data_IF_473810626196
#
_entry.id   IF_473810626196
#
_cell.length_a   1.000
_cell.length_b   1.000
_cell.length_c   1.000
_cell.angle_alpha   90.00
_cell.angle_beta   90.00
_cell.angle_gamma   90.00
#
_symmetry.space_group_name_H-M   'P 1'
#
loop_
_entity.id
_entity.type
_entity.pdbx_description
1 polymer ?
#
# COMPACT_ATOMS: atom_id res chain seq x y z
N UNK A 1 13.66 20.08 20.98
CA UNK A 1 13.00 18.94 22.57
C UNK A 1 12.77 17.94 21.07
N UNK A 2 12.80 16.55 21.67
CA UNK A 2 12.77 15.57 21.23
C UNK A 2 11.67 15.11 21.01
N UNK A 3 10.76 14.10 19.85
CA UNK A 3 9.43 13.49 20.06
C UNK A 3 9.27 12.82 20.97
N UNK A 4 8.31 13.11 21.88
CA UNK A 4 8.05 12.42 23.36
C UNK A 4 7.01 11.64 22.54
N UNK A 5 6.87 10.37 23.44
CA UNK A 5 5.53 9.50 22.94
C UNK A 5 4.42 9.48 22.91
N UNK A 6 3.85 11.14 23.84
CA UNK A 6 2.84 11.40 23.64
C UNK A 6 2.62 12.05 22.16
N UNK A 7 3.74 12.91 21.60
CA UNK A 7 3.31 13.79 20.59
C UNK A 7 3.91 12.73 19.50
N UNK A 8 4.42 11.22 19.26
CA UNK A 8 4.70 10.11 18.80
C UNK A 8 3.26 9.99 18.13
N UNK A 9 2.38 9.82 19.47
CA UNK A 9 0.60 9.18 19.50
C UNK A 9 0.26 10.20 18.54
N UNK A 10 0.31 11.57 18.94
CA UNK A 10 -0.36 12.72 18.29
C UNK A 10 -0.22 12.34 16.52
N UNK A 11 1.38 12.32 15.87
CA UNK A 11 1.70 12.45 14.78
C UNK A 11 1.45 10.77 13.93
N UNK A 12 1.27 10.02 14.74
CA UNK A 12 0.78 8.67 14.47
C UNK A 12 -0.23 8.57 13.75
N UNK A 13 -1.36 9.33 14.75
CA UNK A 13 -3.07 9.01 14.60
C UNK A 13 -3.41 10.14 13.56
N UNK A 14 -2.69 11.45 13.19
CA UNK A 14 -2.28 12.15 12.54
C UNK A 14 -2.04 11.61 10.80
N UNK A 15 -1.45 11.07 10.97
CA UNK A 15 -0.65 10.43 9.47
C UNK A 15 -1.88 9.34 9.20
N UNK A 16 -2.92 8.34 9.75
CA UNK A 16 -2.67 7.28 9.92
C UNK A 16 -4.52 8.27 9.02
N UNK A 17 -4.95 9.22 10.12
CA UNK A 17 -6.19 9.83 9.27
C UNK A 17 -6.12 10.62 8.01
N UNK A 18 -4.92 10.93 7.63
CA UNK A 18 -4.51 11.11 6.61
C UNK A 18 -4.25 10.49 5.44
N UNK A 19 -3.46 9.28 5.35
CA UNK A 19 -3.52 7.92 4.93
C UNK A 19 -5.14 7.57 4.13
N UNK A 20 -5.85 7.43 5.10
CA UNK A 20 -7.76 6.55 4.89
C UNK A 20 -8.15 7.72 3.99
N UNK A 21 -7.73 9.19 4.36
CA UNK A 21 -8.97 10.30 3.86
C UNK A 21 -8.37 10.68 2.76
N UNK A 22 -7.02 10.99 2.55
CA UNK A 22 -5.94 11.47 1.41
C UNK A 22 -6.41 13.31 1.45
N UNK A 23 -6.97 13.66 3.19
CA UNK A 23 -7.44 15.03 3.09
C UNK A 23 -6.49 15.69 4.69
N UNK A 24 -6.66 17.01 3.78
CA UNK A 24 -5.77 17.78 5.21
C UNK A 24 -6.68 17.51 6.39
N UNK A 25 -6.10 17.68 7.38
CA UNK A 25 -6.68 17.16 8.96
C UNK A 25 -7.02 18.19 10.13
N UNK A 26 -7.95 18.25 10.30
CA UNK A 26 -8.83 19.09 11.01
C UNK A 26 -7.95 19.19 12.90
N UNK A 27 -7.54 19.65 13.39
CA UNK A 27 -7.69 19.65 14.58
C UNK A 27 -8.42 18.84 15.53
N UNK A 28 -9.62 19.45 15.11
CA UNK A 28 -11.12 18.72 16.06
C UNK A 28 -11.13 17.31 15.89
N UNK A 29 -10.85 16.69 14.42
CA UNK A 29 -10.88 15.21 14.29
C UNK A 29 -9.91 14.54 15.13
N UNK A 30 -8.79 15.33 14.89
CA UNK A 30 -7.77 14.53 15.78
C UNK A 30 -7.94 14.62 17.36
N UNK A 31 -8.44 15.44 18.12
CA UNK A 31 -8.82 15.59 19.22
C UNK A 31 -10.06 14.20 19.52
N UNK A 32 -11.06 14.28 18.82
CA UNK A 32 -12.18 13.46 18.66
C UNK A 32 -11.58 11.82 18.59
N UNK A 33 -10.35 11.54 17.99
CA UNK A 33 -9.81 10.32 17.93
C UNK A 33 -9.33 9.90 19.15
N UNK A 34 -8.41 11.18 19.58
CA UNK A 34 -7.23 10.63 20.88
C UNK A 34 -8.44 10.89 22.06
N UNK A 35 -9.31 11.34 22.29
CA UNK A 35 -10.27 11.78 23.33
C UNK A 35 -10.11 12.33 24.33
N UNK A 36 -9.14 14.17 23.09
CA UNK A 36 -8.09 15.27 24.44
C UNK A 36 -9.16 16.14 23.76
N UNK A 37 -8.74 17.20 24.74
CA UNK A 37 -9.75 18.74 24.27
C UNK A 37 -9.34 18.91 22.91
N UNK A 38 -9.82 19.89 22.16
CA UNK A 38 -9.22 20.60 21.18
C UNK A 38 -8.10 21.44 21.20
N UNK A 39 -7.76 21.81 22.39
CA UNK A 39 -7.01 23.15 22.61
C UNK A 39 -5.35 21.86 22.99
N UNK A 40 -5.66 21.29 23.29
CA UNK A 40 -5.07 20.12 24.06
C UNK A 40 -4.05 19.26 22.12
N UNK A 41 -5.20 19.40 21.67
CA UNK A 41 -4.85 18.57 20.33
C UNK A 41 -3.79 19.57 19.19
N UNK A 42 -4.48 20.98 19.44
CA UNK A 42 -3.59 22.21 18.59
C UNK A 42 -2.84 22.39 19.36
N UNK A 43 -2.30 22.59 20.64
CA UNK A 43 -0.99 22.90 21.13
C UNK A 43 0.00 21.56 20.80
N UNK A 44 -0.46 20.32 21.12
CA UNK A 44 0.78 19.00 20.04
C UNK A 44 0.88 19.16 19.15
N UNK A 45 0.11 19.45 18.25
CA UNK A 45 0.39 19.48 16.43
C UNK A 45 1.20 20.98 16.18
N UNK A 46 1.26 22.07 16.97
CA UNK A 46 1.77 23.32 16.46
C UNK A 46 3.19 22.85 17.39
N UNK A 47 3.28 22.10 18.39
CA UNK A 47 4.85 21.58 19.14
C UNK A 47 5.15 20.57 17.80
N UNK A 48 4.63 19.71 17.14
CA UNK A 48 4.94 18.84 16.66
C UNK A 48 5.44 19.57 14.86
N UNK A 49 4.84 20.70 14.38
CA UNK A 49 5.03 21.72 13.12
C UNK A 49 6.42 21.54 13.67
N UNK A 50 6.58 22.45 15.10
CA UNK A 50 7.83 23.05 15.23
C UNK A 50 9.39 21.83 14.64
N UNK A 51 8.90 20.66 14.74
CA UNK A 51 9.74 19.13 14.67
C UNK A 51 9.67 19.32 13.08
N UNK A 52 9.21 20.13 12.49
CA UNK A 52 9.07 19.60 10.79
C UNK A 52 8.50 18.55 10.38
N UNK A 53 7.50 18.08 11.17
CA UNK A 53 7.31 16.59 10.80
C UNK A 53 5.35 16.77 10.19
N UNK A 54 4.70 17.92 10.25
CA UNK A 54 3.80 18.86 10.29
C UNK A 54 3.77 20.05 9.89
N UNK A 55 2.79 20.47 8.50
CA UNK A 55 2.88 21.42 7.85
C UNK A 55 1.67 22.27 8.28
N UNK A 56 1.18 23.42 8.31
CA UNK A 56 -0.71 23.68 8.83
C UNK A 56 -0.80 24.63 7.17
N UNK A 57 -1.74 24.22 6.80
CA UNK A 57 -2.51 25.04 5.77
C UNK A 57 -3.69 25.63 6.40
N UNK A 58 -3.83 26.70 5.78
CA UNK A 58 -5.49 27.33 5.63
C UNK A 58 -6.60 26.95 4.37
N UNK A 59 -7.62 26.34 4.93
CA UNK A 59 -8.37 26.08 3.32
C UNK A 59 -9.70 26.92 4.04
N UNK A 60 -9.84 27.42 2.79
CA UNK A 60 -11.51 28.09 2.76
C UNK A 60 -12.63 27.15 2.77
N UNK A 61 -13.24 27.45 3.94
CA UNK A 61 -14.66 26.46 3.89
C UNK A 61 -15.52 26.63 2.59
N UNK A 62 -15.66 26.18 1.05
CA UNK A 62 -16.92 26.26 0.61
C UNK A 62 -18.26 26.43 1.60
N UNK A 63 -18.84 25.73 2.16
CA UNK A 63 -19.50 25.61 2.98
C UNK A 63 -19.95 26.60 4.57
N UNK A 64 -18.89 27.60 4.11
CA UNK A 64 -18.90 28.36 5.63
C UNK A 64 -18.72 29.57 5.48
N UNK A 65 -19.53 30.85 4.71
CA UNK A 65 -18.71 32.27 4.53
C UNK A 65 -17.76 32.65 5.64
N UNK A 66 -16.28 32.60 5.30
CA UNK A 66 -15.28 33.78 5.93
C UNK A 66 -14.77 33.05 7.06
N UNK A 67 -14.53 32.21 6.95
CA UNK A 67 -13.72 31.44 8.25
C UNK A 67 -12.77 30.49 7.89
N UNK A 68 -11.05 30.66 7.56
CA UNK A 68 -10.26 29.77 7.38
C UNK A 68 -10.31 28.68 8.45
N UNK A 69 -10.08 27.68 7.88
CA UNK A 69 -9.91 26.63 8.83
C UNK A 69 -8.68 25.85 8.84
N UNK A 70 -8.10 25.90 9.95
CA UNK A 70 -6.63 25.52 10.46
C UNK A 70 -6.71 23.75 9.98
N UNK A 71 -5.83 23.62 8.63
CA UNK A 71 -5.46 21.94 8.72
C UNK A 71 -4.32 21.71 8.65
N UNK A 72 -4.11 20.37 9.08
CA UNK A 72 -2.72 19.94 9.16
C UNK A 72 -2.26 18.50 8.15
N UNK A 73 -1.52 18.76 7.64
CA UNK A 73 -0.79 17.70 6.75
C UNK A 73 0.22 16.74 7.10
N UNK A 74 0.54 15.73 7.02
CA UNK A 74 1.88 15.40 7.47
C UNK A 74 3.26 16.00 6.48
N UNK A 75 4.51 15.65 6.76
CA UNK A 75 5.31 16.01 5.51
C UNK A 75 6.12 15.14 5.48
N UNK A 76 7.34 14.86 4.53
CA UNK A 76 7.75 13.83 4.32
C UNK A 76 8.57 12.91 5.21
N UNK A 77 9.24 14.01 6.31
CA UNK A 77 9.75 13.68 7.39
C UNK A 77 9.00 12.42 8.48
N UNK A 78 7.88 13.23 8.02
CA UNK A 78 6.77 12.35 8.89
C UNK A 78 6.16 11.27 8.49
N UNK A 79 6.46 10.57 7.52
CA UNK A 79 6.04 9.49 6.27
C UNK A 79 6.88 8.78 6.40
N UNK A 80 8.71 9.88 6.51
CA UNK A 80 9.36 8.33 6.61
C UNK A 80 9.43 8.24 8.18
N UNK A 81 9.31 8.64 9.12
CA UNK A 81 9.25 7.95 10.41
C UNK A 81 8.25 7.46 10.96
N UNK A 82 6.93 7.04 10.02
CA UNK A 82 5.72 6.29 10.42
C UNK A 82 6.19 5.12 9.19
N UNK A 83 7.11 5.57 8.07
CA UNK A 83 6.99 4.21 7.46
C UNK A 83 8.49 3.64 8.19
N UNK A 84 9.45 3.79 8.77
CA UNK A 84 10.52 3.02 9.57
C UNK A 84 9.67 2.16 11.10
N UNK A 85 8.72 3.05 10.85
CA UNK A 85 7.86 2.48 12.59
C UNK A 85 7.02 1.23 12.21
N UNK A 86 6.20 1.46 10.89
CA UNK A 86 5.22 0.83 10.13
C UNK A 86 6.06 -0.96 9.26
N UNK A 87 7.54 -0.29 9.30
CA UNK A 87 8.15 -1.38 9.00
C UNK A 87 8.99 -2.75 9.58
N UNK A 88 8.98 -1.90 11.68
CA UNK A 88 8.65 -3.04 12.02
C UNK A 88 7.91 -3.46 12.69
N UNK A 89 6.89 -3.69 12.43
CA UNK A 89 5.09 -4.13 12.15
C UNK A 89 4.93 -5.28 11.06
N UNK A 90 5.14 -5.20 10.03
CA UNK A 90 5.35 -6.35 9.30
C UNK A 90 5.74 -7.23 10.44
N UNK A 91 4.69 -7.82 11.17
CA UNK A 91 4.37 -8.81 11.88
C UNK A 91 4.38 -10.04 11.27
N UNK A 92 5.99 -10.78 10.93
CA UNK A 92 6.16 -12.40 10.49
C UNK A 92 4.92 -13.33 10.33
N UNK A 93 4.77 -12.84 11.23
CA UNK A 93 2.93 -13.69 11.70
C UNK A 93 2.17 -13.45 10.51
N UNK A 94 1.35 -12.17 10.55
CA UNK A 94 0.52 -11.03 9.87
C UNK A 94 1.50 -11.58 8.16
N UNK A 95 2.59 -11.62 7.53
CA UNK A 95 3.17 -11.65 6.31
C UNK A 95 2.58 -13.31 6.00
N UNK A 96 2.91 -14.15 6.75
CA UNK A 96 2.59 -15.87 6.79
C UNK A 96 1.41 -16.23 6.52
N UNK A 97 0.71 -15.28 7.16
CA UNK A 97 -1.27 -15.39 7.12
C UNK A 97 -1.48 -15.04 5.81
N UNK A 98 -0.64 -13.92 5.23
CA UNK A 98 -1.01 -13.20 3.88
C UNK A 98 -0.86 -14.39 2.96
N UNK A 99 0.41 -14.92 3.32
CA UNK A 99 0.48 -15.75 1.96
C UNK A 99 0.23 -17.02 2.15
N UNK A 100 -0.39 -17.64 3.37
CA UNK A 100 -1.56 -18.86 3.38
C UNK A 100 -2.64 -18.58 2.64
N UNK A 101 -3.33 -17.06 2.87
CA UNK A 101 -4.53 -16.69 2.37
C UNK A 101 -4.55 -17.35 0.81
N UNK A 102 -3.57 -16.33 0.24
CA UNK A 102 -3.32 -15.88 -1.11
C UNK A 102 -3.05 -17.58 -1.65
N UNK A 103 -2.66 -18.42 -0.63
CA UNK A 103 -2.03 -19.97 -1.55
C UNK A 103 -3.48 -20.91 -1.31
N UNK A 104 -4.43 -20.11 -0.25
CA UNK A 104 -5.50 -21.01 -0.17
C UNK A 104 -6.66 -20.37 -1.51
N UNK A 105 -6.35 -19.00 -1.59
CA UNK A 105 -7.61 -18.05 -2.67
C UNK A 105 -6.73 -18.90 -4.13
N UNK A 106 -5.55 -18.89 -4.11
CA UNK A 106 -4.94 -19.65 -5.26
C UNK A 106 -5.65 -21.04 -5.94
N UNK A 107 -6.12 -21.95 -4.62
CA UNK A 107 -6.02 -23.53 -4.82
C UNK A 107 -7.54 -23.21 -5.26
N UNK A 108 -8.40 -22.34 -4.72
CA UNK A 108 -10.29 -22.20 -5.25
C UNK A 108 -10.33 -21.97 -6.43
N UNK A 109 -8.95 -20.86 -7.00
CA UNK A 109 -9.31 -20.22 -8.03
C UNK A 109 -8.92 -21.12 -9.49
N UNK A 110 -8.35 -22.01 -9.35
CA UNK A 110 -8.02 -22.89 -10.08
C UNK A 110 -9.14 -23.25 -11.51
N UNK A 111 -10.31 -23.23 -10.76
CA UNK A 111 -11.10 -23.25 -11.83
C UNK A 111 -12.12 -21.54 -12.66
N UNK A 112 -11.72 -21.00 -12.26
CA UNK A 112 -12.49 -19.74 -12.03
C UNK A 112 -11.84 -18.99 -13.15
N UNK A 113 -12.54 -18.00 -13.51
CA UNK A 113 -11.47 -16.95 -15.17
C UNK A 113 -10.76 -15.96 -14.32
N UNK A 114 -9.87 -15.37 -15.11
CA UNK A 114 -9.09 -14.29 -14.27
C UNK A 114 -10.18 -12.97 -14.31
N UNK A 115 -11.05 -12.83 -14.66
CA UNK A 115 -12.28 -11.42 -14.27
C UNK A 115 -12.65 -11.95 -13.26
N UNK A 116 -13.27 -12.79 -12.87
CA UNK A 116 -13.49 -13.93 -11.83
C UNK A 116 -13.11 -13.58 -10.64
N UNK A 117 -11.06 -13.71 -10.86
CA UNK A 117 -10.40 -13.44 -9.53
C UNK A 117 -9.89 -12.17 -9.28
N UNK A 118 -9.69 -11.70 -10.59
CA UNK A 118 -9.52 -10.16 -10.27
C UNK A 118 -10.47 -9.49 -8.91
N UNK A 119 -11.67 -9.66 -9.33
CA UNK A 119 -12.94 -9.37 -8.94
C UNK A 119 -13.40 -9.46 -7.15
N UNK A 120 -13.03 -10.94 -7.27
CA UNK A 120 -12.55 -11.65 -6.03
C UNK A 120 -11.12 -10.95 -4.93
N UNK A 121 -10.71 -10.84 -5.59
CA UNK A 121 -9.18 -9.88 -4.75
C UNK A 121 -9.37 -8.26 -4.95
N UNK A 122 -10.35 -7.87 -5.74
CA UNK A 122 -11.17 -6.45 -5.33
C UNK A 122 -11.40 -6.30 -3.94
N UNK A 123 -12.94 -7.08 -3.98
CA UNK A 123 -13.54 -7.47 -2.83
C UNK A 123 -12.83 -8.17 -1.63
N UNK A 124 -11.39 -9.02 -1.34
CA UNK A 124 -10.84 -9.03 -0.77
C UNK A 124 -9.82 -8.48 -0.02
N UNK A 125 -8.82 -7.55 -1.33
CA UNK A 125 -7.71 -6.60 -0.32
C UNK A 125 -8.77 -5.65 0.53
N UNK A 126 -8.66 -5.69 2.07
CA UNK A 126 -8.91 -4.74 2.75
C UNK A 126 -8.35 -3.29 2.84
N UNK A 127 -9.00 -2.08 2.53
CA UNK A 127 -8.73 -0.98 2.13
C UNK A 127 -7.38 -0.38 3.28
N UNK A 128 -7.66 -1.37 4.40
CA UNK A 128 -6.53 -0.98 5.49
C UNK A 128 -5.18 -2.22 5.13
N UNK A 129 -5.14 -2.54 4.27
CA UNK A 129 -4.51 -3.49 4.38
C UNK A 129 -2.94 -2.47 3.81
N UNK A 130 -1.49 -3.65 4.55
CA UNK A 130 -0.17 -2.75 4.67
C UNK A 130 0.21 -3.29 2.92
N UNK A 131 0.97 -2.09 2.51
CA UNK A 131 1.76 -2.02 1.15
C UNK A 131 1.45 -3.50 0.40
N UNK A 132 2.96 -4.02 1.23
CA UNK A 132 3.33 -5.33 0.74
C UNK A 132 2.42 -6.22 0.59
N UNK A 133 1.47 -6.87 1.05
CA UNK A 133 0.42 -7.36 1.41
C UNK A 133 -0.36 -7.26 0.01
N UNK A 134 -0.87 -5.97 -0.37
CA UNK A 134 -1.16 -5.39 -1.76
C UNK A 134 -0.19 -5.91 -2.84
N UNK A 135 0.82 -5.63 -2.39
CA UNK A 135 2.47 -6.15 -3.76
C UNK A 135 1.50 -7.91 -3.82
N UNK A 136 2.02 -8.57 -2.67
CA UNK A 136 1.51 -9.88 -2.59
C UNK A 136 0.76 -10.50 -3.25
N UNK A 137 -0.47 -9.72 -2.80
CA UNK A 137 -1.68 -10.75 -3.67
C UNK A 137 -1.93 -10.27 -5.45
N UNK A 138 -1.25 -8.68 -5.46
CA UNK A 138 -1.54 -8.86 -7.49
C UNK A 138 -0.12 -9.86 -7.70
N UNK A 139 1.09 -9.93 -6.95
CA UNK A 139 2.07 -11.14 -7.14
C UNK A 139 1.02 -12.57 -7.68
N UNK A 140 0.55 -12.98 -6.60
CA UNK A 140 -0.09 -14.32 -6.29
C UNK A 140 -0.84 -14.36 -7.57
N UNK A 141 -1.87 -13.24 -8.12
CA UNK A 141 -2.77 -13.35 -8.97
C UNK A 141 -1.99 -13.96 -10.48
N UNK A 142 -1.05 -13.29 -10.66
CA UNK A 142 -0.48 -13.37 -11.95
C UNK A 142 0.44 -14.61 -12.05
N UNK A 143 0.61 -14.72 -10.95
CA UNK A 143 1.25 -15.93 -10.80
C UNK A 143 0.21 -17.25 -11.29
N UNK A 144 -0.83 -17.19 -10.51
CA UNK A 144 -1.89 -18.02 -11.02
C UNK A 144 -2.42 -18.14 -12.19
N UNK A 145 -2.30 -16.68 -12.93
CA UNK A 145 -2.72 -16.55 -14.71
C UNK A 145 -1.59 -17.32 -15.68
N UNK A 146 -0.18 -17.15 -14.73
CA UNK A 146 0.44 -17.80 -15.62
C UNK A 146 0.63 -19.19 -15.32
N UNK A 147 0.65 -19.82 -14.68
CA UNK A 147 -0.02 -21.18 -14.18
C UNK A 147 -1.02 -21.92 -15.30
N UNK A 148 -1.73 -21.26 -14.90
CA UNK A 148 -3.13 -21.43 -16.10
C UNK A 148 -3.14 -21.32 -18.08
N UNK A 149 -1.23 -20.26 -18.09
CA UNK A 149 -1.34 -20.50 -19.13
C UNK A 149 -0.38 -21.49 -19.41
N UNK A 150 0.15 -22.14 -18.50
CA UNK A 150 1.15 -23.62 -18.77
C UNK A 150 2.15 -23.42 -19.91
N UNK A 151 2.47 -24.36 -19.90
CA UNK A 151 3.39 -24.57 -21.18
C UNK A 151 4.90 -24.48 -20.95
N UNK A 152 5.93 -23.67 -21.60
CA UNK A 152 6.94 -22.67 -21.81
C UNK A 152 7.27 -21.21 -21.19
N UNK A 153 5.99 -20.37 -20.91
CA UNK A 153 5.80 -19.12 -20.17
C UNK A 153 6.37 -19.19 -19.10
N UNK A 154 6.41 -20.11 -18.06
CA UNK A 154 6.91 -19.79 -16.51
C UNK A 154 8.33 -19.90 -16.42
N UNK A 155 8.85 -20.82 -16.98
CA UNK A 155 10.49 -21.24 -16.91
C UNK A 155 10.85 -19.93 -17.93
N UNK A 156 10.36 -19.16 -18.87
CA UNK A 156 10.53 -18.31 -19.35
C UNK A 156 10.66 -16.73 -18.85
N UNK A 157 9.63 -16.46 -18.04
CA UNK A 157 9.44 -15.26 -17.28
C UNK A 157 10.17 -15.91 -16.02
N UNK A 158 10.09 -16.58 -15.42
CA UNK A 158 11.05 -16.93 -14.24
C UNK A 158 12.95 -16.27 -14.53
N UNK A 159 13.28 -16.78 -15.88
CA UNK A 159 14.74 -16.17 -15.92
C UNK A 159 14.36 -15.12 -16.22
N UNK A 160 14.06 -14.31 -17.21
CA UNK A 160 13.76 -12.65 -17.20
C UNK A 160 13.22 -12.09 -15.18
N UNK A 161 12.73 -12.71 -14.70
CA UNK A 161 12.55 -12.13 -13.10
C UNK A 161 14.27 -12.10 -11.96
N UNK A 162 14.66 -13.56 -12.47
CA UNK A 162 15.98 -13.72 -12.12
C UNK A 162 17.19 -13.27 -12.45
N UNK A 163 17.16 -12.35 -14.10
CA UNK A 163 18.20 -11.65 -14.48
C UNK A 163 18.37 -10.56 -14.16
N UNK A 164 17.28 -9.71 -13.37
CA UNK A 164 17.51 -8.86 -13.36
C UNK A 164 17.79 -7.92 -12.13
N UNK A 165 18.59 -6.72 -12.93
CA UNK A 165 19.42 -6.12 -11.55
C UNK A 165 19.11 -5.55 -10.32
N UNK A 166 17.60 -5.40 -9.88
CA UNK A 166 17.15 -5.52 -8.75
C UNK A 166 16.38 -6.23 -8.21
N UNK A 167 16.05 -6.43 -6.84
CA UNK A 167 14.92 -7.26 -7.07
C UNK A 167 13.10 -6.74 -7.11
N UNK A 168 13.42 -5.10 -6.95
CA UNK A 168 12.30 -3.98 -7.65
C UNK A 168 12.21 -4.35 -9.16
N UNK A 169 13.31 -4.10 -9.67
CA UNK A 169 12.99 -4.59 -11.28
C UNK A 169 12.43 -5.81 -11.38
N UNK A 170 12.65 -6.95 -11.03
CA UNK A 170 12.41 -8.06 -11.30
C UNK A 170 11.01 -8.09 -11.21
N UNK A 171 10.72 -7.94 -9.81
CA UNK A 171 8.95 -7.88 -9.72
C UNK A 171 8.06 -6.64 -10.64
N UNK A 172 8.91 -5.78 -11.25
CA UNK A 172 8.00 -4.76 -11.51
C UNK A 172 8.43 -5.60 -13.74
N UNK A 173 9.35 -6.49 -13.95
CA UNK A 173 9.44 -7.36 -15.05
C UNK A 173 8.44 -8.06 -14.79
N UNK A 174 8.25 -9.09 -13.97
CA UNK A 174 7.20 -9.80 -13.62
C UNK A 174 5.83 -9.18 -14.33
N UNK A 175 5.21 -8.22 -13.41
CA UNK A 175 3.97 -7.50 -13.32
C UNK A 175 3.51 -7.54 -14.72
N UNK A 176 4.91 -6.53 -15.59
CA UNK A 176 4.83 -5.53 -16.69
C UNK A 176 4.42 -6.60 -17.85
N UNK A 177 5.50 -8.27 -17.82
CA UNK A 177 5.36 -8.95 -18.56
C UNK A 177 3.88 -10.02 -18.36
N UNK A 178 3.34 -10.14 -17.77
CA UNK A 178 2.65 -11.29 -17.25
C UNK A 178 1.36 -10.14 -17.47
N UNK A 179 1.06 -9.52 -17.56
CA UNK A 179 0.03 -8.22 -17.71
C UNK A 179 0.07 -7.89 -19.27
N UNK A 180 0.98 -7.60 -19.60
CA UNK A 180 1.10 -8.09 -21.10
C UNK A 180 1.07 -8.67 -22.31
N UNK A 181 1.12 -10.00 -21.88
CA UNK A 181 0.56 -11.23 -21.86
C UNK A 181 -1.27 -11.21 -21.89
N UNK A 182 -1.71 -10.79 -20.89
CA UNK A 182 -3.48 -10.49 -20.09
C UNK A 182 -3.98 -9.38 -21.05
N UNK A 183 -3.11 -8.98 -21.65
CA UNK A 183 -3.90 -7.60 -22.19
C UNK A 183 -5.10 -7.60 -23.10
N UNK A 184 -4.75 -8.68 -24.08
CA UNK A 184 -5.07 -9.50 -25.38
C UNK A 184 -6.35 -10.13 -24.86
N UNK A 185 -6.29 -10.78 -23.32
CA UNK A 185 -7.64 -11.77 -22.88
C UNK A 185 -8.58 -10.54 -22.32
N UNK A 186 -8.27 -9.46 -22.03
CA UNK A 186 -8.89 -8.31 -20.96
C UNK A 186 -10.03 -7.55 -21.54
N UNK A 187 -11.34 -7.82 -21.53
CA UNK A 187 -12.29 -6.55 -21.99
C UNK A 187 -11.87 -5.21 -21.60
N UNK A 188 -12.44 -4.15 -22.59
CA UNK A 188 -12.12 -3.10 -22.39
C UNK A 188 -12.85 -2.67 -21.24
N UNK A 189 -14.04 -2.60 -20.54
CA UNK A 189 -14.63 -2.62 -19.72
C UNK A 189 -13.66 -2.50 -18.11
N UNK A 190 -12.55 -3.50 -18.30
CA UNK A 190 -11.39 -3.60 -16.88
C UNK A 190 -10.83 -3.02 -17.21
N UNK A 191 -9.81 -2.47 -18.37
CA UNK A 191 -8.87 -1.81 -18.75
C UNK A 191 -8.39 -0.77 -17.94
N UNK A 192 -9.40 0.11 -17.15
CA UNK A 192 -9.06 1.49 -16.51
C UNK A 192 -9.03 0.66 -15.22
N UNK A 193 -9.41 0.11 -14.47
CA UNK A 193 -9.54 -0.83 -13.18
C UNK A 193 -7.89 -1.69 -13.23
N UNK A 194 -7.30 -2.02 -14.06
CA UNK A 194 -5.68 -2.80 -14.22
C UNK A 194 -4.77 -1.92 -15.12
N UNK A 195 -5.30 -0.75 -14.89
CA UNK A 195 -4.09 0.54 -15.07
C UNK A 195 -4.41 1.28 -13.87
N UNK A 196 -5.18 1.26 -13.01
CA UNK A 196 -5.14 1.95 -11.58
C UNK A 196 -3.85 0.59 -10.71
N UNK A 197 -4.64 -0.47 -11.02
CA UNK A 197 -4.28 -1.57 -10.10
C UNK A 197 -2.59 -1.31 -10.41
N UNK A 198 -2.15 -1.73 -11.82
CA UNK A 198 -0.67 -1.06 -11.92
C UNK A 198 0.01 -0.25 -11.34
N UNK A 199 -0.60 1.03 -11.56
CA UNK A 199 -0.63 2.24 -11.04
C UNK A 199 0.13 2.41 -9.12
N UNK A 200 -0.97 1.79 -8.69
CA UNK A 200 -0.74 1.32 -7.69
C UNK A 200 0.32 0.39 -6.91
N UNK A 201 0.36 -0.86 -8.29
CA UNK A 201 1.60 -1.56 -7.81
C UNK A 201 2.74 -0.88 -7.65
N UNK A 202 3.46 -0.25 -8.40
CA UNK A 202 4.49 0.07 -8.91
C UNK A 202 4.86 1.79 -8.03
N UNK A 203 3.91 2.05 -7.51
CA UNK A 203 3.63 3.26 -6.34
C UNK A 203 4.42 2.37 -4.93
N UNK A 204 3.39 1.62 -4.44
CA UNK A 204 3.46 0.61 -3.39
C UNK A 204 4.99 -0.05 -3.41
N UNK A 205 5.51 -0.45 -4.40
CA UNK A 205 6.95 -1.38 -4.88
C UNK A 205 7.32 -0.46 -4.35
N UNK A 206 7.93 0.82 -4.71
CA UNK A 206 8.95 1.77 -4.84
C UNK A 206 8.96 2.18 -3.38
N UNK A 207 7.70 2.26 -2.75
CA UNK A 207 7.60 2.73 -1.21
C UNK A 207 7.95 1.72 -0.19
N UNK A 208 7.86 0.88 -0.64
CA UNK A 208 8.75 -0.39 0.36
C UNK A 208 10.06 -0.90 0.44
N UNK A 209 10.80 -0.85 2.09
CA UNK A 209 11.50 -1.22 2.42
C UNK A 209 12.44 -2.14 1.96
N UNK A 210 13.93 -2.48 1.62
CA UNK A 210 14.31 -3.30 1.09
C UNK A 210 14.41 -4.59 1.69
N UNK A 211 13.82 -5.09 3.28
CA UNK A 211 13.65 -5.91 3.77
C UNK A 211 12.19 -6.26 3.37
N UNK A 212 11.18 -5.92 2.93
CA UNK A 212 10.06 -5.86 2.64
C UNK A 212 10.14 -6.53 1.10
N UNK A 213 10.80 -5.93 -0.12
CA UNK A 213 10.96 -5.92 -1.12
C UNK A 213 11.89 -7.52 -1.31
N UNK A 214 12.53 -7.76 -0.51
CA UNK A 214 13.26 -8.74 0.12
C UNK A 214 12.25 -10.52 0.32
N UNK A 215 11.23 -9.99 1.37
CA UNK A 215 10.20 -11.22 1.36
C UNK A 215 9.61 -11.40 0.21
N UNK A 216 8.84 -10.05 -0.31
CA UNK A 216 8.33 -10.22 -1.61
C UNK A 216 8.91 -10.68 -2.59
N UNK A 217 9.83 -10.48 -3.33
CA UNK A 217 10.92 -11.39 -4.16
C UNK A 217 11.13 -12.82 -3.85
N UNK A 218 11.26 -13.30 -2.83
CA UNK A 218 11.28 -14.57 -2.31
C UNK A 218 10.28 -15.30 -2.43
N UNK A 219 8.70 -14.66 -2.13
CA UNK A 219 7.40 -15.47 -2.55
C UNK A 219 7.53 -15.24 -3.47
N UNK A 220 7.72 -14.50 -4.38
CA UNK A 220 7.76 -14.38 -6.32
C UNK A 220 8.75 -15.59 -6.32
N UNK A 221 10.15 -15.92 -6.10
CA UNK A 221 10.76 -16.92 -6.49
C UNK A 221 10.59 -17.79 -6.13
N UNK A 222 10.33 -18.37 -5.24
CA UNK A 222 9.81 -19.95 -4.67
C UNK A 222 8.19 -20.45 -5.45
N UNK A 223 7.35 -19.23 -6.19
CA UNK A 223 6.53 -20.17 -6.62
C UNK A 223 6.61 -20.48 -7.94
N UNK A 224 7.76 -20.11 -8.43
CA UNK A 224 8.48 -20.73 -10.12
C UNK A 224 9.11 -22.08 -9.53
N UNK A 225 9.50 -22.51 -8.44
CA UNK A 225 9.82 -24.17 -7.91
C UNK A 225 8.85 -24.83 -7.79
#
# INVERSE_FOLDING_TARGET
>A
MPLTKRRLQFLHTLVDLYQKTNLPIHYEALAKSLGVSKWTAYDMLKEIEKLGFITRSYEVNAKVTGRSQVVFVPTDKASELFNQSRNKLVDLVDWKKTVENISELLKDLNNTSLNEAVRKIWAEIPEASVRINFCAYIIGLLLMYLKKLGGKTGPWIQQIVLTAPSKEMGMTMFVGTVLGMAVQTINDELGLEITELVSRFLQSISDLSDEEKGLLYNFLSEAFI
#
